data_IF_934896145602
#
_entry.id   IF_934896145602
#
_cell.length_a   1.000
_cell.length_b   1.000
_cell.length_c   1.000
_cell.angle_alpha   90.00
_cell.angle_beta   90.00
_cell.angle_gamma   90.00
#
_symmetry.space_group_name_H-M   'P 1'
#
loop_
_entity.id
_entity.type
_entity.pdbx_description
1 polymer ?
#
# COMPACT_ATOMS: atom_id res chain seq x y z
N UNK A 1 -21.19 -16.93 -8.36
CA UNK A 1 -20.06 -17.81 -8.42
C UNK A 1 -19.37 -16.83 -6.99
N UNK A 2 -18.84 -18.19 -6.13
CA UNK A 2 -18.41 -17.39 -4.58
C UNK A 2 -16.84 -17.45 -4.39
N UNK A 3 -16.26 -16.29 -3.66
CA UNK A 3 -15.27 -16.43 -3.53
C UNK A 3 -14.54 -16.48 -2.19
N UNK A 4 -13.14 -17.43 -1.78
CA UNK A 4 -12.98 -17.45 -0.97
C UNK A 4 -11.62 -16.77 -0.52
N UNK A 5 -11.46 -15.77 0.10
CA UNK A 5 -10.14 -14.95 0.76
C UNK A 5 -9.57 -16.36 1.82
N UNK A 6 -8.56 -16.57 1.48
CA UNK A 6 -7.96 -17.47 2.66
C UNK A 6 -6.42 -16.58 3.03
N UNK A 7 -6.37 -16.29 4.23
CA UNK A 7 -4.81 -15.89 4.80
C UNK A 7 -4.36 -16.50 5.66
N UNK A 8 -4.77 -18.14 6.15
CA UNK A 8 -4.41 -19.07 6.88
C UNK A 8 -5.34 -20.44 6.12
N UNK A 9 -4.78 -21.42 6.01
CA UNK A 9 -5.68 -22.85 5.64
C UNK A 9 -5.49 -23.89 6.76
N UNK A 10 -6.39 -24.38 6.75
CA UNK A 10 -6.86 -25.57 7.50
C UNK A 10 -7.17 -26.42 6.95
N UNK A 11 -6.77 -27.89 6.94
CA UNK A 11 -7.39 -29.39 6.10
C UNK A 11 -8.99 -29.29 6.48
N UNK A 12 -9.77 -28.91 7.72
CA UNK A 12 -10.74 -28.94 7.87
C UNK A 12 -11.87 -27.97 6.88
N UNK A 13 -11.16 -27.00 5.74
CA UNK A 13 -11.96 -26.19 5.38
C UNK A 13 -12.78 -26.96 4.66
N UNK A 14 -13.71 -26.31 3.73
CA UNK A 14 -14.28 -27.13 2.54
C UNK A 14 -14.71 -25.93 1.58
N UNK A 15 -14.20 -25.84 0.58
CA UNK A 15 -14.76 -25.27 -0.49
C UNK A 15 -15.71 -26.39 -1.11
N UNK A 16 -17.08 -25.16 -1.76
CA UNK A 16 -17.92 -25.59 -2.93
C UNK A 16 -16.96 -25.98 -4.01
N UNK A 17 -17.76 -26.77 -4.90
CA UNK A 17 -16.53 -27.56 -6.05
C UNK A 17 -16.51 -26.33 -7.64
N UNK A 18 -17.39 -25.18 -7.29
CA UNK A 18 -17.67 -24.00 -8.02
C UNK A 18 -17.05 -22.63 -7.48
N UNK A 19 -15.90 -22.83 -6.40
CA UNK A 19 -15.78 -21.68 -5.20
C UNK A 19 -14.21 -21.67 -6.53
N UNK A 20 -13.90 -19.85 -6.34
CA UNK A 20 -12.94 -19.67 -6.71
C UNK A 20 -12.14 -19.06 -5.20
N UNK A 21 -10.92 -19.90 -4.91
CA UNK A 21 -10.12 -20.12 -3.74
C UNK A 21 -8.87 -19.15 -4.41
N UNK A 22 -8.78 -17.60 -3.02
CA UNK A 22 -7.76 -16.82 -3.47
C UNK A 22 -7.05 -17.02 -2.36
N UNK A 23 -5.77 -17.35 -2.61
CA UNK A 23 -4.65 -17.18 -0.89
C UNK A 23 -3.77 -15.69 -0.98
N UNK A 24 -3.88 -15.31 0.03
CA UNK A 24 -3.73 -13.93 0.23
C UNK A 24 -2.34 -14.24 0.72
N UNK A 25 -1.70 -15.25 1.29
CA UNK A 25 -0.25 -15.17 1.75
C UNK A 25 0.55 -16.02 1.29
N UNK A 26 1.78 -16.07 0.88
CA UNK A 26 2.88 -16.98 0.52
C UNK A 26 2.51 -18.75 1.13
N UNK A 27 2.31 -18.28 2.48
CA UNK A 27 2.41 -19.62 3.23
C UNK A 27 0.76 -20.16 2.49
N UNK A 28 0.06 -19.61 2.89
CA UNK A 28 -1.35 -20.03 2.32
C UNK A 28 -1.05 -20.97 1.07
N UNK A 29 -0.90 -20.02 -0.42
CA UNK A 29 -0.39 -20.62 -1.51
C UNK A 29 0.29 -21.89 -1.26
N UNK A 30 1.39 -22.41 -0.70
CA UNK A 30 2.52 -23.66 -0.51
C UNK A 30 1.59 -24.74 0.57
N UNK A 31 0.62 -23.93 1.24
CA UNK A 31 -0.27 -25.13 1.94
C UNK A 31 -1.21 -25.48 1.26
N UNK A 32 -1.82 -24.71 0.33
CA UNK A 32 -2.85 -25.33 -0.70
C UNK A 32 -2.45 -25.67 -1.85
N UNK A 33 -1.39 -25.76 -2.38
CA UNK A 33 -0.61 -26.83 -3.29
C UNK A 33 0.12 -27.92 -2.60
N UNK A 34 0.58 -27.81 -1.41
CA UNK A 34 0.17 -29.27 -0.58
C UNK A 34 -0.60 -30.05 -0.14
N UNK A 35 -1.85 -29.51 -0.46
CA UNK A 35 -3.08 -29.97 -0.33
C UNK A 35 -3.95 -30.37 -1.59
N UNK A 36 -3.29 -29.93 -3.01
CA UNK A 36 -3.37 -30.39 -4.40
C UNK A 36 -4.99 -29.50 -4.34
N UNK A 37 -5.07 -28.06 -3.88
CA UNK A 37 -6.32 -27.47 -3.71
C UNK A 37 -6.03 -26.39 -5.09
N UNK A 38 -6.83 -26.10 -5.95
CA UNK A 38 -6.38 -25.12 -6.68
C UNK A 38 -6.84 -23.99 -6.83
N UNK A 39 -5.90 -22.99 -7.04
CA UNK A 39 -6.39 -21.45 -6.18
C UNK A 39 -5.67 -19.91 -7.37
N UNK A 40 -6.35 -18.95 -6.99
CA UNK A 40 -5.70 -18.00 -7.87
C UNK A 40 -5.05 -17.40 -6.72
N UNK A 41 -3.91 -16.18 -6.65
CA UNK A 41 -3.58 -15.05 -5.91
C UNK A 41 -4.01 -14.01 -6.05
N UNK A 42 -3.81 -12.38 -5.49
CA UNK A 42 -4.28 -11.50 -5.62
C UNK A 42 -3.76 -10.64 -6.89
N UNK A 43 -2.85 -10.63 -6.80
CA UNK A 43 -1.87 -10.71 -8.48
C UNK A 43 -2.51 -11.54 -9.72
N UNK A 44 -2.83 -12.20 -9.78
CA UNK A 44 -3.76 -12.86 -10.59
C UNK A 44 -5.16 -11.62 -11.55
N UNK A 45 -5.66 -10.38 -10.41
CA UNK A 45 -6.64 -9.78 -10.68
C UNK A 45 -6.47 -8.87 -10.95
N UNK A 46 -4.98 -7.70 -10.70
CA UNK A 46 -4.83 -6.69 -10.91
C UNK A 46 -3.08 -6.73 -11.73
N UNK A 47 -3.24 -5.49 -12.75
CA UNK A 47 -1.86 -5.27 -13.21
C UNK A 47 -1.14 -4.56 -12.26
N UNK A 48 -0.27 -4.67 -11.70
CA UNK A 48 0.68 -3.80 -10.61
C UNK A 48 1.24 -3.03 -11.32
N UNK A 49 1.49 -2.69 -12.54
CA UNK A 49 2.10 -1.58 -13.14
C UNK A 49 1.30 -0.86 -14.03
N UNK A 50 -0.17 -1.16 -13.98
CA UNK A 50 -1.34 0.16 -13.82
C UNK A 50 -1.22 0.83 -12.42
N UNK A 51 -1.55 0.30 -11.68
CA UNK A 51 -1.66 1.07 -10.33
C UNK A 51 -0.48 1.73 -9.92
N UNK A 52 1.09 0.94 -10.72
CA UNK A 52 2.46 2.68 -10.16
C UNK A 52 2.47 2.94 -11.16
N UNK A 53 1.42 3.02 -12.47
CA UNK A 53 1.70 4.45 -14.04
C UNK A 53 1.49 5.90 -13.21
N UNK A 54 0.85 6.17 -12.06
CA UNK A 54 0.70 7.30 -11.74
C UNK A 54 1.57 7.77 -9.93
N UNK A 55 2.17 6.86 -10.12
CA UNK A 55 3.88 7.10 -8.73
C UNK A 55 4.28 8.03 -9.05
N UNK A 56 4.76 8.74 -9.84
CA UNK A 56 5.58 10.04 -10.38
C UNK A 56 4.50 10.91 -9.83
N UNK A 57 2.85 11.25 -10.96
CA UNK A 57 2.55 12.29 -10.47
C UNK A 57 2.16 12.09 -9.05
N UNK A 58 1.18 11.08 -8.04
CA UNK A 58 1.11 11.32 -6.97
C UNK A 58 2.18 11.53 -6.27
N UNK A 59 3.61 11.69 -6.15
CA UNK A 59 4.76 11.82 -5.63
C UNK A 59 4.58 13.02 -5.85
N UNK A 60 4.80 13.77 -6.78
CA UNK A 60 4.66 15.27 -7.37
C UNK A 60 3.68 16.03 -6.74
N UNK A 61 2.46 15.29 -6.60
CA UNK A 61 1.28 16.34 -5.76
C UNK A 61 1.84 16.32 -4.47
N UNK A 62 2.39 15.21 -3.81
CA UNK A 62 2.61 15.12 -2.34
C UNK A 62 3.37 16.17 -2.03
N UNK A 63 4.50 16.27 -2.86
CA UNK A 63 5.58 17.39 -2.70
C UNK A 63 5.08 18.83 -2.76
N UNK A 64 3.95 18.91 -3.84
CA UNK A 64 3.30 20.70 -3.72
C UNK A 64 2.39 20.45 -2.86
N UNK A 65 1.46 19.64 -2.13
CA UNK A 65 0.95 19.32 -0.99
C UNK A 65 1.87 19.73 0.36
N UNK A 66 2.80 19.39 0.21
CA UNK A 66 4.11 19.96 1.44
C UNK A 66 4.44 21.37 1.52
N UNK A 67 4.91 21.78 0.28
CA UNK A 67 4.75 22.88 -0.37
C UNK A 67 4.13 24.31 0.48
N UNK A 68 2.33 23.39 -0.28
CA UNK A 68 1.20 24.42 0.64
C UNK A 68 1.09 24.03 1.84
N UNK A 69 1.16 23.19 2.61
CA UNK A 69 1.40 22.94 4.14
C UNK A 69 2.39 24.05 5.00
N UNK A 70 3.76 23.73 4.49
CA UNK A 70 4.70 24.61 4.86
C UNK A 70 4.66 25.86 4.66
N UNK A 71 3.87 26.66 3.78
CA UNK A 71 3.98 27.77 3.71
C UNK A 71 2.67 28.57 4.72
N UNK A 72 1.34 27.64 4.75
CA UNK A 72 0.12 27.79 6.17
C UNK A 72 1.02 27.55 7.53
N UNK A 73 2.13 26.52 7.32
CA UNK A 73 2.76 26.79 8.87
C UNK A 73 3.75 27.99 9.06
N UNK A 74 4.36 29.01 8.10
CA UNK A 74 4.78 29.66 8.17
C UNK A 74 4.02 31.13 8.61
N UNK A 75 2.81 30.83 7.97
CA UNK A 75 1.98 32.17 8.51
C UNK A 75 1.74 32.21 10.10
N UNK A 76 1.67 30.59 10.49
CA UNK A 76 1.30 30.62 11.50
C UNK A 76 2.10 30.33 12.71
N UNK A 77 3.65 30.00 12.28
CA UNK A 77 5.04 29.87 13.34
C UNK A 77 6.09 31.16 12.30
N UNK A 78 6.02 32.05 12.48
CA UNK A 78 6.96 33.36 11.84
C UNK A 78 8.54 32.82 11.82
N UNK A 79 8.59 32.21 13.29
CA UNK A 79 10.31 31.64 13.17
C UNK A 79 10.70 30.69 12.41
N UNK A 80 9.33 29.60 11.83
CA UNK A 80 10.16 28.83 10.83
C UNK A 80 10.04 29.70 9.66
N UNK A 81 9.53 30.53 9.57
CA UNK A 81 9.79 31.27 7.92
C UNK A 81 10.64 31.65 8.07
N UNK A 82 11.60 32.81 9.24
CA UNK A 82 12.49 32.89 9.05
C UNK A 82 13.83 32.24 9.38
N UNK A 83 13.82 31.15 9.83
CA UNK A 83 14.61 30.24 9.55
C UNK A 83 14.37 29.31 8.37
N UNK A 84 13.54 29.06 7.64
CA UNK A 84 13.51 28.45 6.31
C UNK A 84 13.48 26.97 6.33
N UNK A 85 12.71 26.73 7.54
CA UNK A 85 12.23 25.50 8.45
C UNK A 85 11.32 24.45 7.73
N UNK A 86 11.02 24.29 6.35
CA UNK A 86 10.02 23.26 5.84
C UNK A 86 9.90 22.21 6.66
N UNK A 87 8.98 22.42 7.45
CA UNK A 87 8.48 21.11 8.78
C UNK A 87 8.04 20.24 8.12
N UNK A 88 7.25 20.17 7.09
CA UNK A 88 6.64 19.26 6.82
C UNK A 88 7.33 18.38 5.50
N UNK A 89 7.97 19.23 4.74
CA UNK A 89 9.19 18.11 4.10
C UNK A 89 10.22 17.93 4.83
N UNK A 90 10.59 18.45 5.67
CA UNK A 90 11.71 18.37 6.63
C UNK A 90 11.38 16.86 7.35
N UNK A 91 10.33 16.53 7.86
CA UNK A 91 9.48 15.49 8.39
C UNK A 91 9.36 14.35 7.86
N UNK A 92 9.17 14.50 6.58
CA UNK A 92 8.63 13.59 5.45
C UNK A 92 10.01 12.88 4.91
N UNK A 93 11.08 13.73 4.79
CA UNK A 93 12.01 12.96 4.43
C UNK A 93 13.20 12.92 5.30
N UNK A 94 12.46 12.84 6.85
CA UNK A 94 13.71 12.76 7.96
C UNK A 94 14.71 13.35 8.14
N UNK A 95 14.89 14.45 7.30
CA UNK A 95 15.65 15.39 7.56
C UNK A 95 15.92 15.85 8.80
N UNK A 96 16.81 15.32 9.74
CA UNK A 96 17.38 16.02 10.53
C UNK A 96 18.48 17.23 10.22
N UNK A 97 17.85 17.91 10.42
CA UNK A 97 18.51 19.60 10.79
C UNK A 97 19.65 19.70 11.31
N UNK A 98 20.96 19.30 11.32
CA UNK A 98 22.24 19.42 11.80
C UNK A 98 22.44 21.03 12.13
#
# INVERSE_FOLDING_TARGET
MKYYLVEAYHPDLKFECNGVIIALTPLTSYELDGAGIKYSILEDYYDEAEFLKEEEDYFNDQLAWFDEFDNFLFDIFPEAKVKNLKLAIGRHFHIKCM
#
